data_IF_452800539403
#
_entry.id   IF_452800539403
#
_cell.length_a   1.000
_cell.length_b   1.000
_cell.length_c   1.000
_cell.angle_alpha   90.00
_cell.angle_beta   90.00
_cell.angle_gamma   90.00
#
_symmetry.space_group_name_H-M   'P 1'
#
loop_
_entity.id
_entity.type
_entity.pdbx_description
1 polymer ?
#
# COMPACT_ATOMS: atom_id res chain seq x y z
N UNK A 1 -19.08 -46.08 -29.23
CA UNK A 1 -18.45 -45.21 -29.80
C UNK A 1 -18.76 -43.68 -28.90
N UNK A 2 -19.38 -43.14 -28.70
CA UNK A 2 -19.84 -41.84 -27.30
C UNK A 2 -19.02 -41.82 -26.59
N UNK A 3 -18.25 -42.68 -26.19
CA UNK A 3 -17.62 -43.11 -24.67
C UNK A 3 -15.79 -43.12 -25.43
N UNK A 4 -15.52 -43.12 -26.48
CA UNK A 4 -13.92 -42.58 -27.45
C UNK A 4 -14.24 -41.02 -27.33
N UNK A 5 -15.02 -40.70 -27.90
CA UNK A 5 -15.52 -39.31 -28.28
C UNK A 5 -15.30 -38.22 -26.94
N UNK A 6 -15.38 -38.80 -25.54
CA UNK A 6 -15.56 -38.11 -24.45
C UNK A 6 -14.06 -38.49 -23.98
N UNK A 7 -13.39 -39.26 -24.37
CA UNK A 7 -11.87 -39.32 -23.73
C UNK A 7 -11.16 -38.45 -24.98
N UNK A 8 -11.47 -38.56 -26.03
CA UNK A 8 -10.36 -37.50 -26.73
C UNK A 8 -10.69 -36.39 -26.56
N UNK A 9 -11.99 -35.84 -25.91
CA UNK A 9 -12.19 -34.42 -25.60
C UNK A 9 -11.88 -33.57 -24.40
N UNK A 10 -11.55 -34.87 -23.70
CA UNK A 10 -10.79 -34.49 -22.14
C UNK A 10 -9.21 -34.64 -22.19
N UNK A 11 -8.51 -35.10 -23.50
CA UNK A 11 -7.18 -34.82 -23.65
C UNK A 11 -6.85 -34.19 -24.33
N UNK A 12 -7.73 -33.56 -25.13
CA UNK A 12 -7.11 -32.49 -25.74
C UNK A 12 -7.33 -30.89 -25.03
N UNK A 13 -8.36 -31.23 -24.14
CA UNK A 13 -8.57 -30.14 -23.05
C UNK A 13 -8.01 -29.52 -22.10
N UNK A 14 -6.92 -30.72 -21.66
CA UNK A 14 -5.59 -30.73 -20.56
C UNK A 14 -4.42 -30.12 -21.12
N UNK A 15 -4.04 -30.10 -22.42
CA UNK A 15 -2.82 -29.86 -23.43
C UNK A 15 -2.98 -28.37 -23.84
N UNK A 16 -3.75 -27.42 -23.06
CA UNK A 16 -4.32 -26.27 -23.58
C UNK A 16 -4.01 -25.42 -22.06
N UNK A 17 -4.14 -25.80 -21.34
CA UNK A 17 -3.72 -24.88 -19.58
C UNK A 17 -2.65 -24.82 -19.47
N UNK A 18 -2.00 -25.11 -19.36
CA UNK A 18 -0.25 -24.64 -19.52
C UNK A 18 1.15 -23.81 -20.21
N UNK A 19 0.26 -22.60 -20.80
CA UNK A 19 1.22 -21.89 -20.98
C UNK A 19 1.54 -21.15 -19.87
N UNK A 20 2.91 -21.14 -19.17
CA UNK A 20 3.25 -19.86 -18.30
C UNK A 20 3.19 -18.76 -18.97
N UNK A 21 2.49 -17.88 -19.45
CA UNK A 21 2.27 -16.68 -19.59
C UNK A 21 3.66 -15.80 -19.10
N UNK A 22 5.12 -16.47 -18.86
CA UNK A 22 6.00 -15.48 -18.64
C UNK A 22 5.56 -14.51 -18.87
N UNK A 23 5.02 -13.20 -17.83
CA UNK A 23 4.92 -11.85 -17.86
C UNK A 23 7.09 -11.53 -17.73
N UNK A 24 7.69 -11.78 -19.01
CA UNK A 24 8.91 -11.28 -19.12
C UNK A 24 8.78 -9.69 -19.75
N UNK A 25 8.29 -9.11 -19.12
CA UNK A 25 8.82 -7.70 -18.90
C UNK A 25 10.08 -8.10 -18.41
N UNK A 26 10.97 -8.30 -18.90
CA UNK A 26 12.29 -7.80 -18.33
C UNK A 26 12.75 -6.61 -18.24
N UNK A 27 12.60 -5.43 -17.51
CA UNK A 27 13.22 -4.30 -17.74
C UNK A 27 14.07 -4.55 -18.90
N UNK A 28 14.87 -3.55 -19.93
CA UNK A 28 16.10 -3.95 -20.28
C UNK A 28 16.79 -3.67 -19.50
N UNK A 29 17.72 -4.88 -18.87
CA UNK A 29 19.32 -4.16 -18.58
C UNK A 29 19.46 -2.57 -18.71
N UNK A 30 19.55 -1.70 -18.57
CA UNK A 30 19.69 -0.04 -18.84
C UNK A 30 21.87 -0.68 -18.83
N UNK A 31 22.38 -0.73 -19.73
CA UNK A 31 23.47 -0.82 -19.77
C UNK A 31 24.14 0.08 -18.47
N UNK A 32 25.00 0.23 -17.38
CA UNK A 32 25.57 1.16 -16.62
C UNK A 32 26.56 1.75 -17.42
N UNK A 33 26.34 2.72 -17.95
CA UNK A 33 26.79 3.90 -19.19
C UNK A 33 28.35 4.27 -18.61
N UNK A 34 29.58 3.36 -18.49
CA UNK A 34 30.66 3.53 -17.60
C UNK A 34 31.11 5.22 -17.94
N UNK A 35 31.14 5.81 -17.16
CA UNK A 35 31.49 7.53 -16.61
C UNK A 35 30.59 8.18 -16.39
N UNK A 36 28.76 7.77 -16.55
CA UNK A 36 27.95 8.77 -16.23
C UNK A 36 27.91 8.33 -14.33
N UNK A 37 28.53 9.86 -13.93
CA UNK A 37 28.00 9.91 -12.75
C UNK A 37 26.42 10.21 -12.36
N UNK A 38 26.14 8.99 -11.75
CA UNK A 38 24.35 8.94 -11.57
C UNK A 38 24.11 10.24 -10.62
N UNK A 39 25.39 11.18 -10.63
CA UNK A 39 24.64 12.56 -9.33
C UNK A 39 24.59 13.29 -10.59
N UNK A 40 22.99 13.80 -10.31
CA UNK A 40 23.07 14.74 -11.30
C UNK A 40 23.41 16.55 -10.58
N UNK A 41 24.02 16.64 -11.19
CA UNK A 41 24.77 17.90 -10.45
C UNK A 41 23.52 18.98 -9.56
N UNK A 42 23.71 19.22 -8.32
CA UNK A 42 22.73 19.88 -7.65
C UNK A 42 21.53 19.55 -7.36
N UNK A 43 21.33 18.08 -7.83
CA UNK A 43 19.92 17.21 -7.75
C UNK A 43 19.99 17.12 -5.93
N UNK A 44 21.10 16.83 -5.21
CA UNK A 44 21.63 16.43 -3.86
C UNK A 44 21.46 17.87 -3.29
N UNK A 45 21.92 19.06 -3.85
CA UNK A 45 21.65 20.55 -3.43
C UNK A 45 20.50 20.76 -3.40
N UNK A 46 19.40 20.26 -4.15
CA UNK A 46 18.07 20.43 -4.07
C UNK A 46 17.04 20.05 -3.08
N UNK A 47 17.94 18.50 -3.03
CA UNK A 47 16.60 17.75 -2.10
C UNK A 47 17.67 18.16 -0.91
N UNK A 48 18.41 18.58 -0.20
CA UNK A 48 19.07 18.93 1.11
C UNK A 48 18.04 20.22 1.17
N UNK A 49 18.40 21.32 0.32
CA UNK A 49 17.41 22.61 0.14
C UNK A 49 15.66 22.73 0.35
N UNK A 50 15.29 21.76 -0.50
CA UNK A 50 13.71 21.50 -0.63
C UNK A 50 13.27 20.44 0.67
N UNK A 51 13.95 19.64 0.81
CA UNK A 51 13.77 18.33 1.28
C UNK A 51 14.20 17.74 2.90
N UNK A 52 15.21 18.65 2.78
CA UNK A 52 15.74 18.21 4.33
C UNK A 52 17.07 17.20 4.18
N UNK A 53 17.87 17.23 4.98
CA UNK A 53 18.39 15.55 5.02
C UNK A 53 17.55 14.56 5.96
N UNK A 54 16.82 15.15 6.78
CA UNK A 54 15.97 13.89 8.24
C UNK A 54 14.78 13.68 7.26
N UNK A 55 14.26 12.42 7.62
CA UNK A 55 12.83 11.43 7.14
C UNK A 55 12.22 13.00 7.94
N UNK A 56 11.08 12.66 6.78
CA UNK A 56 9.74 13.86 6.80
C UNK A 56 8.96 13.40 8.03
N UNK A 57 8.78 11.98 8.40
CA UNK A 57 8.15 10.74 9.41
C UNK A 57 9.07 10.00 9.86
N UNK A 58 9.21 9.73 11.05
CA UNK A 58 10.17 8.94 12.15
C UNK A 58 9.05 7.93 12.44
N UNK A 59 7.67 8.31 12.37
CA UNK A 59 7.18 6.56 12.47
C UNK A 59 7.54 5.75 11.97
N UNK A 60 7.75 4.37 13.06
CA UNK A 60 7.70 3.05 12.83
C UNK A 60 7.01 1.96 13.23
N UNK A 61 7.44 0.73 13.36
CA UNK A 61 6.45 -0.61 13.72
C UNK A 61 6.54 -0.20 15.54
N UNK A 62 7.57 0.33 16.02
CA UNK A 62 7.31 0.89 17.73
C UNK A 62 5.86 1.44 18.14
N UNK A 63 5.75 2.09 17.44
CA UNK A 63 4.69 3.54 17.39
C UNK A 63 3.30 2.74 17.09
N UNK A 64 3.17 1.50 16.54
CA UNK A 64 1.95 1.15 16.38
C UNK A 64 1.15 0.67 17.70
N UNK A 65 -0.23 1.18 17.60
CA UNK A 65 -1.16 0.72 18.92
C UNK A 65 -1.55 -0.54 18.61
N UNK A 66 -1.24 -1.02 20.30
CA UNK A 66 -0.93 -2.47 20.64
C UNK A 66 -2.44 -3.59 19.28
N UNK A 67 -2.13 -4.54 19.18
CA UNK A 67 -3.43 -5.15 18.59
C UNK A 67 -4.44 -5.50 19.67
N UNK A 68 -5.31 -6.29 18.59
CA UNK A 68 -6.43 -6.22 20.02
C UNK A 68 -6.90 -8.28 19.64
N UNK A 69 -5.85 -8.73 19.89
CA UNK A 69 -6.06 -10.74 20.32
C UNK A 69 -6.99 -11.08 19.97
N UNK A 70 -8.11 -10.18 20.92
CA UNK A 70 -9.30 -11.37 20.95
C UNK A 70 -10.78 -10.57 20.02
N UNK A 71 -10.05 -10.06 19.07
CA UNK A 71 -10.37 -9.55 17.72
C UNK A 71 -9.73 -10.90 16.78
N UNK A 72 -9.04 -11.33 16.85
CA UNK A 72 -8.82 -12.33 15.91
C UNK A 72 -9.49 -13.63 15.93
N UNK A 73 -9.82 -13.21 14.13
CA UNK A 73 -10.72 -14.57 13.47
C UNK A 73 -12.02 -13.53 14.16
N UNK A 74 -12.51 -12.33 14.42
CA UNK A 74 -13.73 -11.98 14.51
C UNK A 74 -14.90 -12.01 13.38
N UNK A 75 -16.07 -12.57 12.73
CA UNK A 75 -16.91 -12.76 12.48
C UNK A 75 -17.64 -12.05 12.39
N UNK A 76 -18.05 -10.32 12.38
CA UNK A 76 -19.11 -9.50 12.50
C UNK A 76 -20.25 -9.83 11.70
N UNK A 77 -21.22 -9.49 12.14
CA UNK A 77 -22.65 -10.15 11.78
C UNK A 77 -23.14 -8.81 10.94
N UNK A 78 -22.87 -7.30 10.83
CA UNK A 78 -23.10 -5.98 10.47
C UNK A 78 -21.38 -5.36 10.30
N UNK A 79 -21.50 -5.03 9.12
CA UNK A 79 -20.51 -4.01 8.95
C UNK A 79 -21.11 -3.54 8.37
N UNK A 80 -21.12 -1.15 8.45
CA UNK A 80 -21.78 -0.43 8.41
C UNK A 80 -20.34 0.49 7.40
N UNK A 81 -20.88 0.47 5.86
CA UNK A 81 -19.66 1.70 5.29
C UNK A 81 -19.73 3.22 6.04
N UNK A 82 -18.23 3.58 6.72
CA UNK A 82 -17.96 4.57 6.93
C UNK A 82 -17.91 5.97 5.77
N UNK A 83 -18.37 5.31 5.19
CA UNK A 83 -18.72 6.94 4.17
C UNK A 83 -20.44 7.03 4.33
N UNK A 84 -20.84 6.34 5.02
CA UNK A 84 -22.29 6.85 5.40
C UNK A 84 -22.57 7.32 6.32
N UNK A 85 -21.62 7.38 7.28
CA UNK A 85 -21.22 8.24 9.00
C UNK A 85 -21.06 9.71 8.51
N UNK A 86 -22.47 10.02 9.05
CA UNK A 86 -22.26 11.96 9.11
C UNK A 86 -21.16 12.14 9.28
N UNK A 87 -20.53 13.28 8.98
CA UNK A 87 -19.61 14.17 9.15
C UNK A 87 -19.56 15.30 9.81
N UNK A 88 -18.62 15.67 10.48
CA UNK A 88 -18.60 17.39 11.25
C UNK A 88 -17.78 18.10 10.04
N UNK A 89 -18.06 19.49 10.42
CA UNK A 89 -17.43 20.56 9.29
C UNK A 89 -16.24 20.43 9.03
N UNK A 90 -15.34 19.66 8.99
CA UNK A 90 -13.73 19.25 8.70
C UNK A 90 -13.62 18.55 8.32
N UNK A 91 -15.23 17.22 7.55
CA UNK A 91 -14.97 16.37 6.91
C UNK A 91 -14.59 14.88 7.60
N UNK A 92 -14.42 15.24 8.75
CA UNK A 92 -14.37 13.86 9.90
C UNK A 92 -15.72 12.99 10.20
N UNK A 93 -15.69 11.80 9.90
CA UNK A 93 -16.98 10.94 10.34
C UNK A 93 -17.09 11.05 12.07
N UNK A 94 -18.43 11.33 12.21
CA UNK A 94 -19.11 11.25 13.72
C UNK A 94 -18.49 9.93 14.16
N UNK A 95 -18.00 10.03 15.98
CA UNK A 95 -17.50 8.94 16.21
C UNK A 95 -18.90 8.28 16.80
N UNK A 96 -19.24 7.22 16.61
CA UNK A 96 -20.31 6.34 17.21
C UNK A 96 -20.01 5.01 17.15
N UNK A 97 -20.49 4.32 18.09
CA UNK A 97 -19.97 2.89 18.80
C UNK A 97 -20.30 2.09 17.40
N UNK A 98 -19.61 1.16 16.78
CA UNK A 98 -20.06 0.34 15.56
C UNK A 98 -19.06 -0.91 15.09
N UNK A 99 -19.13 -1.72 13.89
CA UNK A 99 -17.96 -1.76 13.09
C UNK A 99 -17.96 -1.10 11.82
N UNK A 100 -17.02 -0.58 11.15
CA UNK A 100 -17.20 0.27 10.47
C UNK A 100 -15.86 -0.47 9.07
N UNK A 101 -16.56 -0.29 7.93
CA UNK A 101 -15.16 -0.62 6.70
C UNK A 101 -15.20 0.80 5.70
N UNK A 102 -14.27 0.93 5.12
CA UNK A 102 -13.87 2.25 4.35
C UNK A 102 -12.88 1.74 3.18
N UNK A 103 -12.85 2.08 1.88
CA UNK A 103 -11.98 2.10 1.25
C UNK A 103 -11.10 2.96 1.80
N UNK A 104 -9.33 2.28 1.47
CA UNK A 104 -8.60 3.54 2.09
C UNK A 104 -7.28 3.87 0.94
N UNK A 105 -7.08 5.47 1.10
CA UNK A 105 -5.93 5.17 0.12
C UNK A 105 -4.31 5.49 1.23
N UNK A 106 -3.64 5.00 0.16
CA UNK A 106 -2.49 4.79 1.08
C UNK A 106 -0.98 5.81 -0.09
N UNK A 107 -0.49 6.78 0.72
CA UNK A 107 0.30 7.31 0.17
C UNK A 107 2.12 7.48 0.32
N UNK A 108 2.71 7.01 -0.79
CA UNK A 108 3.67 6.53 -0.38
C UNK A 108 4.90 8.14 -0.38
N UNK A 109 5.28 7.99 1.04
CA UNK A 109 6.25 9.29 1.62
C UNK A 109 7.52 9.10 0.97
N UNK A 110 7.67 7.92 0.74
CA UNK A 110 9.51 7.37 0.40
C UNK A 110 9.42 6.86 -1.02
N UNK A 111 9.62 7.69 -1.63
CA UNK A 111 9.95 6.57 -3.25
C UNK A 111 10.59 5.66 -3.68
N UNK A 112 10.07 4.77 -4.34
CA UNK A 112 11.58 3.24 -4.09
C UNK A 112 11.55 2.24 -2.71
N UNK A 113 10.57 2.90 -1.82
CA UNK A 113 11.04 2.35 -0.64
C UNK A 113 9.76 1.19 -0.35
N UNK A 114 10.19 0.06 0.37
CA UNK A 114 9.14 -0.75 1.04
C UNK A 114 8.39 -0.24 1.78
N UNK A 115 7.17 -0.64 1.87
CA UNK A 115 5.99 -0.69 3.39
C UNK A 115 6.83 -0.97 4.39
N UNK A 116 6.28 -0.61 5.40
CA UNK A 116 7.11 -0.85 6.99
C UNK A 116 7.21 -2.30 7.10
N UNK A 117 8.25 -3.06 7.85
CA UNK A 117 7.84 -3.99 8.24
C UNK A 117 9.60 -4.40 8.81
N UNK A 118 9.39 -5.92 9.80
CA UNK A 118 10.49 -5.77 10.25
C UNK A 118 11.77 -7.02 9.81
N UNK A 119 11.16 -8.03 8.65
CA UNK A 119 12.23 -8.20 8.02
C UNK A 119 11.81 -8.38 6.02
N UNK A 120 12.57 -8.01 5.58
CA UNK A 120 12.09 -8.49 3.88
C UNK A 120 11.65 -9.65 3.33
N UNK A 121 11.80 -10.88 4.31
CA UNK A 121 11.83 -11.72 4.05
C UNK A 121 10.23 -12.68 4.81
N UNK A 122 9.83 -11.88 5.55
CA UNK A 122 8.96 -12.36 6.48
C UNK A 122 6.85 -11.41 6.84
N UNK A 123 6.90 -11.27 5.33
CA UNK A 123 5.46 -10.68 4.88
C UNK A 123 4.80 -11.69 4.77
N UNK A 124 4.22 -11.80 5.58
CA UNK A 124 3.09 -12.83 6.20
C UNK A 124 2.30 -12.58 6.47
N UNK A 125 2.00 -11.00 6.57
CA UNK A 125 0.49 -10.41 6.67
C UNK A 125 0.11 -9.17 6.01
N UNK A 126 -1.28 -9.65 5.17
CA UNK A 126 -1.64 -8.64 4.08
C UNK A 126 -2.33 -7.47 5.10
N UNK A 127 -1.97 -7.14 6.24
CA UNK A 127 -2.66 -6.27 7.04
C UNK A 127 -1.77 -4.59 7.38
N UNK A 128 -2.72 -3.44 7.12
CA UNK A 128 -1.96 -2.66 7.90
C UNK A 128 -2.40 -2.26 9.58
N UNK A 129 -0.82 -2.00 10.31
CA UNK A 129 -1.34 -1.43 11.51
C UNK A 129 -1.58 0.38 11.56
N UNK A 130 -3.07 0.89 12.69
CA UNK A 130 -2.61 2.27 12.57
C UNK A 130 -1.62 2.83 13.52
N UNK A 131 -0.66 3.57 13.09
CA UNK A 131 0.53 4.29 14.13
C UNK A 131 -0.01 5.66 13.86
N UNK A 132 0.38 6.68 14.66
CA UNK A 132 -0.07 8.25 14.82
C UNK A 132 1.61 8.38 14.26
N UNK A 133 1.48 9.72 13.48
CA UNK A 133 2.25 10.54 12.37
C UNK A 133 3.05 11.10 13.62
N UNK A 134 4.85 10.45 13.75
CA UNK A 134 5.42 11.18 14.15
C UNK A 134 6.09 11.49 13.40
N UNK A 135 7.57 12.90 13.37
CA UNK A 135 8.68 13.01 12.82
C UNK A 135 8.60 14.82 12.52
N UNK A 136 9.45 15.65 11.76
CA UNK A 136 9.75 16.49 11.63
C UNK A 136 8.35 17.65 10.82
N UNK A 137 7.88 16.45 9.63
CA UNK A 137 7.00 17.33 9.02
C UNK A 137 5.41 16.69 8.86
N UNK A 138 4.96 15.98 10.21
CA UNK A 138 3.72 15.19 10.70
C UNK A 138 3.01 15.95 10.52
N UNK A 139 2.78 17.41 11.00
CA UNK A 139 1.75 18.11 10.87
C UNK A 139 1.14 18.63 9.35
N UNK A 140 2.41 18.35 8.70
CA UNK A 140 2.19 19.10 7.19
C UNK A 140 1.54 18.06 6.58
N UNK A 141 2.47 16.58 6.18
CA UNK A 141 1.77 15.69 6.14
C UNK A 141 0.20 15.30 6.46
N UNK A 142 -0.06 15.41 7.99
CA UNK A 142 -1.04 15.58 8.51
C UNK A 142 -2.44 16.31 8.01
N UNK A 143 -1.99 17.63 7.61
CA UNK A 143 -2.60 18.15 6.81
C UNK A 143 -2.96 17.87 5.47
N UNK A 144 -1.92 17.45 4.70
CA UNK A 144 -2.16 16.88 3.10
C UNK A 144 -2.91 16.07 3.06
N UNK A 145 -3.06 14.69 3.76
CA UNK A 145 -3.80 13.62 3.76
C UNK A 145 -5.16 14.20 4.17
N UNK A 146 -5.30 14.79 4.88
CA UNK A 146 -6.99 15.58 5.17
C UNK A 146 -7.47 16.13 4.04
N UNK A 147 -6.39 17.27 3.36
CA UNK A 147 -6.47 18.24 2.13
C UNK A 147 -7.02 16.94 0.78
N UNK A 148 -6.22 15.80 0.82
CA UNK A 148 -6.43 14.81 -0.07
C UNK A 148 -8.05 14.16 -0.15
N UNK A 149 -8.61 14.06 1.29
CA UNK A 149 -9.82 13.51 2.23
C UNK A 149 -10.75 14.55 1.08
N UNK A 150 -10.52 15.83 1.58
CA UNK A 150 -11.66 16.41 1.72
C UNK A 150 -11.66 17.33 0.23
N UNK A 151 -10.95 16.96 -0.70
CA UNK A 151 -10.88 17.46 -2.06
C UNK A 151 -10.28 16.11 -2.90
N UNK A 152 -10.62 14.87 -3.24
CA UNK A 152 -10.48 13.62 -4.23
C UNK A 152 -10.85 14.37 -5.88
N UNK A 153 -11.16 15.19 -5.93
CA UNK A 153 -10.12 15.73 -7.69
C UNK A 153 -9.33 16.44 -7.79
N UNK A 154 -8.40 16.20 -6.61
CA UNK A 154 -7.05 16.59 -7.11
C UNK A 154 -6.47 15.75 -7.26
#
# INVERSE_FOLDING_TARGET
>A
MKRLFILALAATLTLAGTAPAQAQFGLPKVPKIPGVKTEIPGLADLRKKLLGDDDPLTTSLADIYPSLPYLDDYKPLQIMPMTELPQNRDYEPLRIPGLFEMPSQSFCLKAGTYPPRKEADLYKGDGYQYAPLKGPKAAIVGKLLRAGAAHPEV
#
